data_IF_990615316853
#
_entry.id   IF_990615316853
#
_cell.length_a   1.000
_cell.length_b   1.000
_cell.length_c   1.000
_cell.angle_alpha   90.00
_cell.angle_beta   90.00
_cell.angle_gamma   90.00
#
_symmetry.space_group_name_H-M   'P 1'
#
loop_
_entity.id
_entity.type
_entity.pdbx_description
1 polymer ?
#
# COMPACT_ATOMS: atom_id res chain seq x y z
N UNK A 1 3.15 -2.94 -6.46
CA UNK A 1 2.87 -3.51 -7.28
C UNK A 1 1.83 -3.24 -7.67
N UNK A 2 1.32 -4.09 -9.23
CA UNK A 2 0.22 -3.56 -9.48
C UNK A 2 -0.81 -4.28 -9.28
N UNK A 3 -2.29 -3.96 -8.92
CA UNK A 3 -3.26 -4.76 -8.11
C UNK A 3 -3.85 -5.94 -9.10
N UNK A 4 -3.90 -6.15 -9.93
CA UNK A 4 -4.63 -6.78 -10.88
C UNK A 4 -3.52 -8.19 -11.48
N UNK A 5 -2.56 -7.92 -11.45
CA UNK A 5 -1.52 -9.05 -12.28
C UNK A 5 -0.66 -9.52 -11.12
N UNK A 6 -0.48 -8.53 -9.89
CA UNK A 6 0.44 -8.56 -9.04
C UNK A 6 1.78 -8.53 -9.63
N UNK A 7 2.19 -8.05 -10.36
CA UNK A 7 3.47 -7.94 -11.06
C UNK A 7 3.93 -6.96 -10.14
N UNK A 8 5.45 -6.52 -10.11
CA UNK A 8 6.72 -5.82 -9.61
C UNK A 8 7.11 -5.00 -11.01
N UNK A 9 6.61 -4.13 -11.63
CA UNK A 9 6.52 -3.63 -12.88
C UNK A 9 8.15 -2.57 -12.75
N UNK A 10 8.46 -2.12 -11.56
CA UNK A 10 9.43 -1.51 -11.86
C UNK A 10 10.03 -1.36 -9.90
N UNK A 11 11.18 -1.23 -9.27
CA UNK A 11 11.60 -1.38 -8.57
C UNK A 11 13.29 -0.82 -8.54
N UNK A 12 13.21 0.42 -7.08
CA UNK A 12 14.73 0.98 -7.15
C UNK A 12 15.09 0.39 -5.32
N UNK A 13 16.49 0.40 -5.02
CA UNK A 13 17.17 0.30 -3.96
C UNK A 13 17.67 1.99 -3.69
N UNK A 14 16.51 2.40 -2.92
CA UNK A 14 17.55 3.47 -2.07
C UNK A 14 18.10 3.53 -0.71
N UNK A 15 19.07 4.57 0.01
CA UNK A 15 19.54 4.67 0.88
C UNK A 15 18.47 5.49 2.07
N UNK A 16 17.97 6.56 1.62
CA UNK A 16 16.76 7.19 1.88
C UNK A 16 15.63 7.28 1.21
N UNK A 17 14.31 7.43 2.57
CA UNK A 17 12.82 7.15 1.77
C UNK A 17 12.66 8.79 1.61
N UNK A 18 13.03 9.60 0.54
CA UNK A 18 13.51 10.79 0.72
C UNK A 18 12.31 10.88 -0.71
N UNK A 19 11.65 12.25 -0.96
CA UNK A 19 10.85 12.79 -2.58
C UNK A 19 11.56 12.16 -3.80
N UNK A 20 12.89 12.53 -2.94
CA UNK A 20 13.87 12.18 -4.62
C UNK A 20 14.17 10.75 -4.97
N UNK A 21 14.06 9.46 -3.91
CA UNK A 21 14.26 8.34 -4.25
C UNK A 21 12.65 7.99 -4.65
N UNK A 22 11.09 8.28 -4.49
CA UNK A 22 10.16 8.15 -4.78
C UNK A 22 10.16 8.70 -6.21
N UNK A 23 10.83 9.76 -6.79
CA UNK A 23 10.63 9.99 -8.36
C UNK A 23 11.33 9.29 -8.97
N UNK A 24 12.37 8.83 -8.51
CA UNK A 24 13.64 7.59 -9.63
C UNK A 24 12.41 6.79 -9.52
N UNK A 25 11.80 6.24 -8.69
CA UNK A 25 10.69 4.63 -9.15
C UNK A 25 9.50 5.61 -10.00
N UNK A 26 9.16 6.45 -9.54
CA UNK A 26 8.09 6.98 -10.60
C UNK A 26 8.53 7.07 -12.18
N UNK A 27 9.78 7.76 -12.08
CA UNK A 27 10.24 8.01 -13.56
C UNK A 27 10.51 6.41 -14.16
N UNK A 28 11.22 4.88 -13.41
CA UNK A 28 11.74 4.06 -14.26
C UNK A 28 10.32 3.44 -14.54
N UNK A 29 9.05 3.95 -13.59
CA UNK A 29 7.63 3.06 -13.86
C UNK A 29 7.14 3.78 -15.26
N UNK A 30 6.91 5.23 -15.12
CA UNK A 30 6.52 6.14 -16.61
C UNK A 30 7.53 5.68 -17.69
N UNK A 31 8.67 5.92 -17.60
CA UNK A 31 9.45 6.60 -18.40
C UNK A 31 10.26 5.04 -19.15
N UNK A 32 10.85 3.71 -18.32
CA UNK A 32 10.91 2.76 -18.52
C UNK A 32 10.68 1.98 -19.14
N UNK A 33 10.05 1.42 -17.76
CA UNK A 33 8.84 0.16 -17.92
C UNK A 33 7.22 0.90 -18.98
N UNK A 34 7.36 2.30 -19.09
CA UNK A 34 6.32 2.87 -20.14
C UNK A 34 4.75 2.21 -19.49
N UNK A 35 4.82 2.06 -18.10
CA UNK A 35 3.45 1.64 -17.62
C UNK A 35 2.28 2.29 -17.04
N UNK A 36 1.34 2.25 -17.82
CA UNK A 36 -0.10 3.00 -17.60
C UNK A 36 -0.51 3.32 -16.32
N UNK A 37 -0.32 3.79 -15.35
CA UNK A 37 -0.76 4.24 -14.43
C UNK A 37 -2.13 4.30 -14.18
N UNK A 38 -2.81 3.97 -13.50
CA UNK A 38 -4.35 3.59 -13.24
C UNK A 38 -5.13 4.72 -12.29
N UNK A 39 -4.04 4.38 -11.51
CA UNK A 39 -4.05 5.30 -9.92
C UNK A 39 -3.13 4.49 -9.16
N UNK A 40 -3.15 5.16 -7.40
CA UNK A 40 -1.66 4.55 -6.95
C UNK A 40 -2.47 4.83 -5.39
N UNK A 41 -1.90 3.69 -4.63
CA UNK A 41 -2.21 3.63 -3.63
C UNK A 41 -1.06 3.27 -2.94
N UNK A 42 -0.98 4.59 -2.00
CA UNK A 42 0.22 4.61 -0.71
C UNK A 42 -0.19 4.43 0.68
N UNK A 43 0.77 4.37 2.09
CA UNK A 43 0.49 4.40 3.25
C UNK A 43 -0.19 6.13 3.47
N UNK A 44 0.65 6.88 2.66
CA UNK A 44 0.55 8.28 2.91
C UNK A 44 1.75 9.38 3.13
N UNK A 45 2.97 8.67 3.31
CA UNK A 45 4.16 9.40 3.44
C UNK A 45 3.94 10.35 2.89
N UNK A 46 4.11 11.87 3.65
CA UNK A 46 4.29 13.14 2.76
C UNK A 46 5.81 13.22 1.97
N UNK A 47 7.10 12.30 1.80
CA UNK A 47 8.02 12.63 0.57
C UNK A 47 7.00 11.61 -0.65
N UNK A 48 6.51 10.30 -0.26
CA UNK A 48 5.73 9.43 -1.88
C UNK A 48 4.08 10.85 -2.19
N UNK A 49 3.85 11.85 -1.39
CA UNK A 49 3.02 12.35 -1.61
C UNK A 49 3.59 13.53 -2.54
N UNK A 50 4.42 14.35 -1.92
CA UNK A 50 5.08 15.11 -2.95
C UNK A 50 5.60 14.52 -4.08
N UNK A 51 6.04 13.17 -4.07
CA UNK A 51 6.86 12.78 -5.22
C UNK A 51 5.26 13.02 -6.37
N UNK A 52 4.19 12.07 -5.92
CA UNK A 52 2.91 11.60 -7.28
C UNK A 52 2.34 13.13 -7.36
N UNK A 53 2.31 14.26 -6.63
CA UNK A 53 1.81 15.50 -6.87
C UNK A 53 2.72 16.10 -7.66
N UNK A 54 3.88 16.10 -8.09
CA UNK A 54 4.74 16.75 -9.10
C UNK A 54 4.94 15.66 -10.76
N UNK A 55 4.71 14.50 -10.44
CA UNK A 55 5.24 13.54 -11.40
C UNK A 55 4.21 13.15 -12.23
N UNK A 56 2.92 13.17 -11.46
CA UNK A 56 1.76 12.51 -12.04
C UNK A 56 0.59 12.94 -11.32
N UNK A 57 0.36 14.14 -11.79
CA UNK A 57 -0.79 15.39 -10.90
C UNK A 57 -2.01 14.80 -11.13
N UNK A 58 -2.26 14.06 -12.40
CA UNK A 58 -3.54 13.62 -13.09
C UNK A 58 -3.83 11.88 -12.53
N UNK A 59 -3.00 11.67 -12.02
CA UNK A 59 -3.00 10.10 -11.14
C UNK A 59 -3.62 9.76 -9.85
N UNK A 60 -5.38 9.40 -10.31
CA UNK A 60 -5.81 9.21 -8.90
C UNK A 60 -4.57 8.84 -7.67
N UNK A 61 -5.27 8.82 -6.26
CA UNK A 61 -4.12 8.48 -5.09
C UNK A 61 -5.07 8.51 -4.09
N UNK A 62 -4.82 7.67 -3.72
CA UNK A 62 -5.83 6.78 -2.45
C UNK A 62 -5.20 6.50 -1.26
N UNK A 63 -4.97 6.63 -0.32
CA UNK A 63 -4.27 6.41 1.28
C UNK A 63 -4.76 4.61 1.51
N UNK A 64 -4.17 3.84 1.56
CA UNK A 64 -4.19 2.25 1.99
C UNK A 64 -5.09 2.40 3.06
N UNK A 65 -6.28 1.84 3.29
CA UNK A 65 -7.40 1.84 4.37
C UNK A 65 -6.79 0.47 5.43
N UNK A 66 -6.20 0.11 5.44
CA UNK A 66 -5.13 -0.82 6.18
C UNK A 66 -4.18 0.05 6.96
N UNK A 67 -3.61 0.47 6.73
CA UNK A 67 -2.02 1.65 6.78
C UNK A 67 -3.27 2.79 7.67
N UNK A 68 -4.16 2.99 7.25
CA UNK A 68 -4.52 4.19 7.88
C UNK A 68 -5.10 3.82 9.07
N UNK A 69 -6.05 2.62 9.28
CA UNK A 69 -7.07 2.25 10.37
C UNK A 69 -5.41 1.69 11.15
N UNK A 70 -4.36 0.70 10.84
CA UNK A 70 -3.64 0.96 12.30
C UNK A 70 -2.80 1.90 12.62
N UNK A 71 -2.70 3.37 12.13
CA UNK A 71 -2.45 4.40 12.44
C UNK A 71 -3.58 4.88 13.55
N UNK A 72 -5.02 5.15 12.72
CA UNK A 72 -6.07 4.83 14.24
C UNK A 72 -5.65 4.24 15.16
N UNK A 73 -5.22 2.87 14.98
CA UNK A 73 -5.32 1.64 16.43
C UNK A 73 -4.45 2.31 17.13
N UNK A 74 -2.95 2.42 16.57
CA UNK A 74 -1.67 2.85 17.35
C UNK A 74 -1.95 4.10 18.23
N UNK A 75 -2.52 5.81 17.72
CA UNK A 75 -2.93 6.54 18.13
C UNK A 75 -3.76 6.34 19.52
N UNK A 76 -4.95 5.74 19.52
CA UNK A 76 -5.96 5.08 20.49
C UNK A 76 -5.47 4.47 21.32
N UNK A 77 -4.52 3.36 21.07
CA UNK A 77 -3.79 2.84 22.06
C UNK A 77 -3.17 3.38 22.86
N UNK A 78 -2.21 4.60 22.67
CA UNK A 78 -1.62 5.22 23.01
C UNK A 78 -1.92 6.46 24.14
N UNK A 79 -3.28 6.48 23.87
CA UNK A 79 -4.24 7.66 24.57
C UNK A 79 -5.09 6.85 25.57
N UNK A 80 -5.20 5.30 25.61
CA UNK A 80 -5.85 4.90 26.15
C UNK A 80 -5.08 4.36 27.61
N UNK A 81 -3.85 4.27 27.21
CA UNK A 81 -2.69 3.75 28.29
C UNK A 81 -2.99 4.99 29.20
N UNK A 82 -3.41 6.15 28.80
CA UNK A 82 -3.43 7.47 29.57
C UNK A 82 -4.73 7.93 30.36
N UNK A 83 -5.22 7.51 29.94
CA UNK A 83 -7.20 7.71 30.58
C UNK A 83 -7.79 6.48 31.05
N UNK A 84 -7.61 6.23 32.45
CA UNK A 84 -8.50 4.81 33.07
C UNK A 84 -9.98 4.78 32.94
N UNK A 85 -10.69 4.17 32.87
CA UNK A 85 -11.79 3.61 32.83
C UNK A 85 -12.53 4.32 31.39
N UNK A 86 -11.90 4.38 30.28
CA UNK A 86 -12.92 4.87 29.69
C UNK A 86 -12.62 4.14 27.98
N UNK A 87 -12.06 2.89 28.21
CA UNK A 87 -11.73 1.74 27.10
C UNK A 87 -12.86 1.20 26.19
N UNK A 88 -14.19 1.23 26.73
CA UNK A 88 -15.34 0.45 26.07
C UNK A 88 -15.65 1.80 25.24
N UNK A 89 -15.41 3.21 25.02
CA UNK A 89 -15.59 4.50 24.46
C UNK A 89 -15.19 4.02 23.40
N UNK A 90 -13.41 3.89 23.53
CA UNK A 90 -12.44 3.66 23.03
C UNK A 90 -12.34 2.46 21.88
N UNK A 91 -13.22 1.16 22.61
CA UNK A 91 -13.58 0.20 21.44
C UNK A 91 -14.56 0.08 20.54
N UNK A 92 -15.66 0.96 20.78
CA UNK A 92 -16.60 1.46 20.08
C UNK A 92 -16.39 2.08 19.03
N UNK A 93 -15.29 3.48 19.17
CA UNK A 93 -14.68 4.46 18.35
C UNK A 93 -13.76 3.45 17.52
N UNK A 94 -13.64 2.63 17.20
CA UNK A 94 -12.16 1.69 16.92
C UNK A 94 -13.63 0.79 15.90
N UNK A 95 -14.45 0.01 16.68
CA UNK A 95 -15.71 -0.53 15.59
C UNK A 95 -16.25 0.28 14.60
N UNK A 96 -16.74 1.63 15.14
CA UNK A 96 -17.50 2.75 14.41
C UNK A 96 -16.22 3.17 13.32
N UNK A 97 -15.00 3.25 13.79
CA UNK A 97 -13.52 4.12 12.83
C UNK A 97 -13.90 2.77 11.72
N UNK A 98 -13.35 1.28 11.95
CA UNK A 98 -12.97 0.38 11.45
C UNK A 98 -14.24 0.40 10.51
N UNK A 99 -15.62 -0.09 10.66
CA UNK A 99 -16.87 0.07 9.30
C UNK A 99 -17.33 0.98 8.88
N UNK A 100 -16.45 2.49 9.06
CA UNK A 100 -16.68 3.97 8.40
C UNK A 100 -15.57 3.40 7.21
N UNK A 101 -13.83 2.96 7.60
CA UNK A 101 -13.03 2.85 6.47
C UNK A 101 -13.62 1.67 5.29
N UNK A 102 -14.04 0.42 6.35
CA UNK A 102 -14.61 -0.62 5.11
C UNK A 102 -16.06 -0.48 4.53
N UNK A 103 -16.58 0.88 4.79
CA UNK A 103 -17.91 1.26 4.24
C UNK A 103 -18.07 0.43 2.70
N UNK A 104 -19.42 0.08 2.14
CA UNK A 104 -19.68 -0.22 0.94
C UNK A 104 -20.11 0.95 -0.29
N UNK A 105 -19.94 2.30 0.09
CA UNK A 105 -20.33 3.62 -0.54
C UNK A 105 -19.87 4.58 0.11
N UNK A 106 -19.14 5.99 -0.38
CA UNK A 106 -18.90 6.79 0.15
C UNK A 106 -19.82 7.44 0.64
N UNK A 107 -21.30 7.20 0.20
CA UNK A 107 -22.38 8.26 1.02
C UNK A 107 -22.31 7.34 2.72
N UNK A 108 -22.22 5.92 2.50
CA UNK A 108 -22.11 5.59 3.96
C UNK A 108 -20.90 5.75 4.59
N UNK A 109 -19.59 6.09 4.37
CA UNK A 109 -18.35 6.86 4.73
C UNK A 109 -18.69 7.82 5.42
N UNK A 110 -19.55 8.85 4.45
CA UNK A 110 -19.58 10.37 5.31
C UNK A 110 -20.58 10.49 6.12
N UNK A 111 -21.52 9.60 6.43
CA UNK A 111 -23.00 8.92 6.87
C UNK A 111 -21.89 8.93 8.48
N UNK A 112 -21.39 7.83 8.43
CA UNK A 112 -20.73 7.01 9.88
C UNK A 112 -19.43 7.99 10.30
N UNK A 113 -18.72 9.00 9.22
CA UNK A 113 -17.96 10.02 9.98
C UNK A 113 -18.56 11.22 10.60
N UNK A 114 -19.59 11.34 9.73
CA UNK A 114 -20.77 12.50 10.76
C UNK A 114 -21.41 11.91 11.87
N UNK A 115 -21.28 10.67 12.01
CA UNK A 115 -21.74 10.33 13.35
C UNK A 115 -20.95 10.54 13.93
N UNK A 116 -19.24 9.97 14.14
CA UNK A 116 -18.79 9.33 15.06
C UNK A 116 -18.12 11.17 15.25
N UNK A 117 -18.15 11.90 14.39
CA UNK A 117 -17.56 13.66 14.87
C UNK A 117 -18.57 14.24 15.74
N UNK A 118 -19.69 13.60 15.73
CA UNK A 118 -21.38 14.30 16.51
C UNK A 118 -21.29 14.08 17.88
N UNK A 119 -20.87 12.40 17.97
CA UNK A 119 -21.25 11.64 18.81
C UNK A 119 -21.03 12.00 20.51
N UNK A 120 -21.37 12.22 21.12
CA UNK A 120 -21.42 12.77 22.62
C UNK A 120 -20.50 11.91 23.47
N UNK A 121 -20.47 10.61 22.97
CA UNK A 121 -19.44 9.72 23.86
C UNK A 121 -18.49 9.58 23.26
N UNK A 122 -17.74 10.18 22.13
CA UNK A 122 -16.43 10.58 21.73
C UNK A 122 -15.75 12.04 21.75
N UNK A 123 -16.56 13.35 22.29
CA UNK A 123 -16.25 14.48 22.67
C UNK A 123 -15.25 14.33 23.34
N UNK A 124 -15.61 13.15 24.55
CA UNK A 124 -14.98 13.32 25.92
C UNK A 124 -13.52 12.68 25.54
N UNK A 125 -13.26 12.29 24.77
CA UNK A 125 -11.96 10.69 24.24
C UNK A 125 -10.83 11.76 23.82
N UNK A 126 -10.70 12.85 23.68
CA UNK A 126 -9.85 13.91 23.20
C UNK A 126 -9.32 13.31 21.50
N UNK A 127 -10.31 12.85 20.44
CA UNK A 127 -10.07 12.34 19.14
C UNK A 127 -10.04 13.42 18.31
N UNK A 128 -10.33 14.72 18.54
CA UNK A 128 -10.44 15.52 17.60
C UNK A 128 -9.63 15.47 16.42
N UNK A 129 -8.27 15.34 16.59
CA UNK A 129 -7.28 15.61 15.68
C UNK A 129 -7.23 14.05 14.70
N UNK A 130 -7.79 13.04 15.64
CA UNK A 130 -8.07 11.96 14.45
C UNK A 130 -9.17 12.45 13.71
N UNK A 131 -10.18 12.79 14.15
CA UNK A 131 -11.24 12.77 13.47
C UNK A 131 -10.96 14.01 12.28
N UNK A 132 -10.16 14.87 12.62
CA UNK A 132 -9.80 16.36 11.65
C UNK A 132 -8.82 15.92 10.34
N UNK A 133 -8.16 15.02 10.51
CA UNK A 133 -7.09 14.14 10.21
C UNK A 133 -7.95 13.23 9.39
N UNK A 134 -8.95 12.75 9.55
CA UNK A 134 -10.05 11.82 8.79
C UNK A 134 -10.57 12.86 7.71
N UNK A 135 -11.20 13.92 8.34
CA UNK A 135 -11.56 14.79 7.34
C UNK A 135 -11.08 15.36 6.24
N UNK A 136 -10.10 15.59 6.51
CA UNK A 136 -8.79 16.34 5.62
C UNK A 136 -8.47 15.04 4.71
N UNK A 137 -8.28 13.89 5.23
CA UNK A 137 -7.92 12.75 4.15
C UNK A 137 -8.70 12.06 3.64
N UNK A 138 -10.36 12.53 3.47
CA UNK A 138 -11.59 11.67 3.30
C UNK A 138 -11.46 11.95 1.39
N UNK A 139 -10.77 12.65 0.89
CA UNK A 139 -11.06 12.24 -0.39
C UNK A 139 -9.89 11.39 -1.01
N UNK A 140 -8.89 11.08 -0.30
CA UNK A 140 -8.10 10.07 -0.58
C UNK A 140 -8.39 8.68 -0.42
N UNK A 141 -8.78 8.57 1.37
CA UNK A 141 -9.74 7.49 2.00
C UNK A 141 -10.77 6.86 0.65
N UNK A 142 -11.61 7.68 -0.22
CA UNK A 142 -12.72 7.11 -0.42
C UNK A 142 -12.68 7.08 -2.19
N UNK A 143 -11.24 7.07 -2.63
CA UNK A 143 -10.98 7.18 -4.00
C UNK A 143 -11.65 6.28 -4.87
N UNK A 144 -11.12 5.06 -4.16
CA UNK A 144 -11.83 3.65 -4.92
C UNK A 144 -13.35 4.06 -5.21
N UNK A 145 -13.96 4.53 -4.94
CA UNK A 145 -15.37 5.02 -4.94
C UNK A 145 -15.60 5.58 -6.99
N UNK A 146 -14.74 6.23 -6.93
CA UNK A 146 -15.23 7.29 -8.04
C UNK A 146 -13.74 6.89 -9.08
N UNK A 147 -13.02 5.56 -8.76
CA UNK A 147 -11.92 5.32 -9.59
C UNK A 147 -11.97 3.97 -9.86
N UNK A 148 -12.87 3.36 -10.84
CA UNK A 148 -12.69 1.79 -11.18
C UNK A 148 -11.62 1.03 -11.39
N UNK A 149 -10.79 0.09 -10.76
CA UNK A 149 -9.30 -0.20 -10.39
C UNK A 149 -8.26 -0.09 -9.18
N UNK A 150 -8.81 0.91 -8.23
CA UNK A 150 -8.57 1.13 -6.92
C UNK A 150 -8.58 0.51 -6.65
N UNK A 151 -8.02 -0.49 -6.03
CA UNK A 151 -8.27 -1.75 -4.88
C UNK A 151 -8.76 -1.48 -3.80
N UNK A 152 -9.63 -1.49 -3.04
CA UNK A 152 -10.26 -1.00 -1.78
C UNK A 152 -9.26 -1.57 -0.53
N UNK A 153 -8.99 -3.05 -0.93
CA UNK A 153 -7.95 -3.73 0.56
C UNK A 153 -6.51 -4.35 -0.51
N UNK A 154 -5.75 -4.25 0.35
CA UNK A 154 -4.27 -4.43 -0.20
C UNK A 154 -3.68 -5.42 0.38
N UNK A 155 -4.92 -6.31 0.93
CA UNK A 155 -4.27 -7.71 1.07
C UNK A 155 -3.06 -8.67 0.44
N UNK A 156 -3.23 -8.36 -0.82
CA UNK A 156 -2.22 -9.38 -1.77
C UNK A 156 -0.99 -8.69 -1.57
N UNK A 157 -0.33 -7.02 -1.62
CA UNK A 157 0.33 -6.23 -1.19
C UNK A 157 0.96 -6.69 0.05
N UNK A 158 0.07 -6.53 0.68
CA UNK A 158 0.83 -6.85 2.38
C UNK A 158 1.72 -8.50 2.77
N UNK A 159 1.01 -9.35 2.14
CA UNK A 159 1.37 -10.76 1.34
C UNK A 159 2.39 -11.20 1.39
N UNK A 160 2.55 -10.05 -0.09
CA UNK A 160 3.71 -10.15 -0.78
C UNK A 160 5.10 -9.11 -0.25
N UNK A 161 4.63 -8.19 0.65
CA UNK A 161 5.92 -7.08 1.43
C UNK A 161 6.15 -8.05 2.52
N UNK A 162 5.35 -8.97 3.26
CA UNK A 162 5.54 -9.70 4.35
C UNK A 162 6.80 -11.04 3.87
N UNK A 163 6.45 -11.63 2.76
CA UNK A 163 7.39 -12.73 1.97
C UNK A 163 9.01 -11.96 1.57
N UNK A 164 8.45 -10.88 1.14
CA UNK A 164 10.15 -9.98 0.72
C UNK A 164 10.92 -9.67 1.92
N UNK A 165 10.02 -9.19 3.20
CA UNK A 165 10.79 -8.71 4.58
C UNK A 165 11.52 -10.45 5.39
N UNK A 166 10.44 -11.42 5.22
CA UNK A 166 10.94 -12.24 5.65
C UNK A 166 12.34 -13.19 4.93
N UNK A 167 12.53 -12.75 3.31
CA UNK A 167 13.78 -12.98 2.39
C UNK A 167 14.90 -11.98 2.99
N UNK A 168 14.60 -10.50 2.76
CA UNK A 168 16.11 -9.60 3.61
C UNK A 168 16.35 -9.86 4.59
N UNK A 169 15.49 -9.85 5.43
CA UNK A 169 16.14 -10.13 6.98
C UNK A 169 16.46 -10.90 7.22
N UNK A 170 16.64 -12.37 6.49
CA UNK A 170 17.94 -13.42 6.37
C UNK A 170 18.99 -13.11 6.15
N UNK A 171 19.21 -11.89 5.36
CA UNK A 171 20.67 -11.50 5.18
C UNK A 171 20.46 -10.19 7.05
N UNK A 172 22.28 -10.66 7.05
CA UNK A 172 22.47 -10.11 8.38
C UNK A 172 23.22 -8.29 8.31
N UNK A 173 22.44 -8.06 7.66
CA UNK A 173 22.58 -6.89 6.47
C UNK A 173 23.45 -6.99 5.30
N UNK A 174 23.94 -6.06 4.69
CA UNK A 174 24.56 -6.30 3.47
C UNK A 174 25.46 -4.87 3.44
N UNK A 175 26.70 -5.03 3.18
CA UNK A 175 27.90 -5.05 3.59
C UNK A 175 28.37 -3.76 2.04
N UNK A 176 27.57 -3.93 0.82
CA UNK A 176 27.17 -3.01 -0.42
C UNK A 176 26.09 -2.93 -0.84
N UNK A 177 25.70 -1.65 -1.09
CA UNK A 177 24.60 -1.36 -1.93
C UNK A 177 24.16 -1.96 -3.11
N UNK A 178 25.29 -2.35 -3.86
CA UNK A 178 25.12 -3.52 -5.07
C UNK A 178 24.78 -5.04 -4.93
N UNK A 179 25.25 -5.30 -3.87
CA UNK A 179 25.02 -6.16 -3.56
C UNK A 179 23.66 -6.48 -2.59
N UNK A 180 23.37 -5.16 -1.88
CA UNK A 180 22.00 -5.34 -1.37
C UNK A 180 20.88 -5.67 -2.55
N UNK A 181 21.22 -4.57 -3.61
CA UNK A 181 20.42 -4.15 -4.85
C UNK A 181 20.54 -5.64 -5.99
N UNK A 182 21.04 -6.41 -6.05
CA UNK A 182 21.63 -7.82 -6.67
C UNK A 182 20.74 -9.06 -6.10
N UNK A 183 20.95 -8.70 -4.79
CA UNK A 183 20.03 -9.96 -3.72
C UNK A 183 18.24 -9.20 -4.56
N UNK A 184 18.01 -8.09 -4.06
CA UNK A 184 16.70 -7.60 -4.19
C UNK A 184 16.23 -7.95 -5.74
N UNK A 185 17.11 -7.74 -6.45
CA UNK A 185 16.80 -8.31 -8.46
C UNK A 185 16.37 -9.88 -8.27
N UNK A 186 17.00 -10.14 -7.62
CA UNK A 186 16.76 -11.88 -7.47
C UNK A 186 15.91 -12.30 -6.94
N UNK A 187 15.40 -11.69 -5.93
CA UNK A 187 14.19 -11.21 -5.06
C UNK A 187 13.04 -11.32 -5.76
N UNK A 188 12.87 -10.44 -6.52
CA UNK A 188 11.95 -9.75 -7.48
C UNK A 188 11.60 -10.43 -8.60
N UNK A 189 12.42 -11.03 -9.19
CA UNK A 189 12.89 -11.50 -10.51
C UNK A 189 12.21 -13.16 -10.31
N UNK A 190 12.83 -13.67 -9.10
CA UNK A 190 11.70 -14.99 -8.71
C UNK A 190 10.30 -14.51 -8.26
N UNK A 191 10.03 -13.71 -7.71
CA UNK A 191 8.77 -13.64 -7.31
C UNK A 191 7.42 -13.32 -9.27
N UNK A 192 8.17 -12.56 -9.82
CA UNK A 192 8.04 -12.40 -11.31
C UNK A 192 7.49 -13.29 -11.69
N UNK A 193 8.54 -14.77 -12.07
CA UNK A 193 8.32 -15.83 -12.61
C UNK A 193 8.11 -16.74 -12.09
N UNK A 194 7.36 -16.97 -10.57
CA UNK A 194 6.86 -17.75 -9.52
C UNK A 194 5.54 -18.18 -9.69
N UNK A 195 5.12 -19.33 -10.45
CA UNK A 195 3.34 -19.74 -10.80
C UNK A 195 3.34 -19.42 -8.81
N UNK A 196 1.85 -18.96 -8.73
CA UNK A 196 0.91 -19.17 -7.91
C UNK A 196 0.41 -20.56 -7.82
N UNK A 197 0.38 -20.90 -6.68
CA UNK A 197 -0.13 -22.49 -6.60
C UNK A 197 -1.17 -22.01 -5.63
N UNK A 198 -1.30 -21.51 -4.48
CA UNK A 198 -2.59 -21.16 -3.45
C UNK A 198 -2.41 -19.80 -3.35
N UNK A 199 -3.25 -18.94 -4.41
CA UNK A 199 -3.72 -17.90 -4.40
C UNK A 199 -5.28 -17.68 -4.25
N UNK A 200 -5.40 -16.63 -3.55
CA UNK A 200 -7.02 -16.25 -2.86
C UNK A 200 -7.51 -15.76 -4.28
N UNK A 201 -7.30 -15.29 -5.59
CA UNK A 201 -7.77 -15.20 -6.76
C UNK A 201 -7.62 -17.00 -7.69
N UNK A 202 -8.34 -17.85 -7.57
CA UNK A 202 -8.18 -18.93 -8.25
C UNK A 202 -7.67 -19.33 -9.57
N UNK A 203 -8.06 -18.62 -10.19
CA UNK A 203 -8.04 -17.87 -11.69
C UNK A 203 -6.28 -17.56 -11.91
N UNK A 204 -5.72 -17.18 -10.60
CA UNK A 204 -4.03 -16.97 -10.92
C UNK A 204 -2.97 -18.17 -10.87
N UNK A 205 -3.84 -19.07 -10.49
CA UNK A 205 -2.90 -20.47 -9.92
C UNK A 205 -2.87 -20.90 -11.29
N UNK A 206 -1.49 -21.57 -11.16
CA UNK A 206 -0.55 -21.86 -12.64
C UNK A 206 -0.34 -20.72 -12.94
N UNK A 207 -0.17 -19.10 -13.04
CA UNK A 207 0.22 -18.46 -13.90
C UNK A 207 1.34 -17.60 -13.04
N UNK A 208 2.24 -17.30 -13.36
CA UNK A 208 3.06 -15.77 -12.59
C UNK A 208 2.88 -14.42 -12.49
N UNK A 209 3.54 -13.72 -12.07
CA UNK A 209 2.91 -12.22 -12.75
C UNK A 209 2.90 -11.68 -13.36
N UNK A 210 4.45 -12.33 -13.99
CA UNK A 210 4.43 -11.87 -15.49
C UNK A 210 2.94 -12.47 -16.90
N UNK A 211 3.09 -13.48 -16.29
CA UNK A 211 2.13 -14.36 -17.72
C UNK A 211 0.74 -13.90 -17.19
N UNK A 212 0.43 -13.48 -15.56
CA UNK A 212 -0.88 -12.68 -15.79
C UNK A 212 -1.05 -11.03 -15.83
N UNK A 213 0.01 -10.82 -16.09
CA UNK A 213 0.40 -8.93 -16.98
C UNK A 213 0.55 -9.21 -18.75
N UNK A 214 0.42 -10.77 -18.90
CA UNK A 214 0.16 -10.73 -20.66
C UNK A 214 1.41 -11.15 -21.34
N UNK A 215 3.13 -11.07 -20.42
CA UNK A 215 4.30 -11.54 -21.13
C UNK A 215 4.14 -13.08 -21.21
N UNK A 216 4.75 -13.64 -22.76
CA UNK A 216 5.01 -15.16 -22.89
C UNK A 216 6.81 -15.05 -22.04
N UNK A 217 6.50 -15.75 -20.49
CA UNK A 217 8.01 -16.34 -20.02
C UNK A 217 7.93 -17.61 -21.03
N UNK A 218 7.84 -18.47 -21.13
CA UNK A 218 7.89 -19.77 -21.68
C UNK A 218 9.48 -19.64 -22.81
N UNK A 219 10.25 -18.82 -23.04
CA UNK A 219 11.81 -18.29 -23.60
C UNK A 219 12.02 -17.82 -22.82
N UNK A 220 12.28 -17.58 -20.99
CA UNK A 220 13.04 -16.34 -20.69
C UNK A 220 13.17 -17.55 -19.44
N UNK A 221 14.87 -17.27 -19.98
CA UNK A 221 15.74 -17.82 -18.40
C UNK A 221 15.54 -17.00 -17.34
N UNK A 222 14.89 -16.65 -16.27
CA UNK A 222 14.73 -15.81 -15.47
C UNK A 222 15.91 -15.57 -14.89
N UNK A 223 17.11 -16.63 -14.69
CA UNK A 223 18.50 -16.48 -13.95
C UNK A 223 19.02 -15.55 -15.00
N UNK A 224 19.09 -16.23 -16.46
CA UNK A 224 20.31 -15.37 -17.41
C UNK A 224 19.62 -14.01 -17.72
N UNK A 225 18.05 -13.87 -17.19
CA UNK A 225 17.84 -12.42 -17.38
C UNK A 225 17.94 -11.37 -16.11
N UNK A 226 18.09 -12.15 -14.92
CA UNK A 226 18.57 -11.14 -14.12
C UNK A 226 19.61 -10.89 -13.69
N UNK A 227 21.19 -11.54 -14.26
CA UNK A 227 22.38 -10.84 -14.82
C UNK A 227 22.57 -10.06 -15.87
N UNK A 228 21.41 -9.32 -16.25
CA UNK A 228 21.73 -8.26 -17.36
C UNK A 228 21.59 -6.74 -16.59
N UNK A 229 22.86 -5.94 -16.77
CA UNK A 229 22.99 -4.53 -16.55
C UNK A 229 22.57 -3.61 -17.47
N UNK A 230 21.52 -3.41 -16.76
CA UNK A 230 20.47 -1.84 -17.18
C UNK A 230 20.86 -0.50 -16.43
#
# INVERSE_FOLDING_TARGET
MDASTQDIPAATLARTEDQAAWEILLSLLKDKACYHLKGIVSDGEPSVWAAIDKMLPTVPHQLCLKHYHSFICYRIRYQITKVQGKWRSYDKFMFDANNMLFANSEREVKESLGYIARSYEFRGLGLNDIIKKVYIDFPLLTAHFRYPGLPRTTSSIEGLISRLDAKINLADGYWRHETAWATLKMIILRYRFKKFTDSSFKEHNGKCPLELAGVDTSKIDWIRYSQRTY
#
